data_IF_108068435631
#
_entry.id   IF_108068435631
#
_cell.length_a   1.000
_cell.length_b   1.000
_cell.length_c   1.000
_cell.angle_alpha   90.00
_cell.angle_beta   90.00
_cell.angle_gamma   90.00
#
_symmetry.space_group_name_H-M   'P 1'
#
loop_
_entity.id
_entity.type
_entity.pdbx_description
1 polymer ?
#
# COMPACT_ATOMS: atom_id res chain seq x y z
N UNK A 1 -0.95 5.38 0.29
CA UNK A 1 0.35 6.60 0.14
C UNK A 1 1.23 6.17 0.85
N UNK A 2 1.50 5.48 1.48
CA UNK A 2 2.71 4.97 2.90
C UNK A 2 3.67 4.53 2.22
N UNK A 3 3.78 4.43 0.76
CA UNK A 3 4.89 3.93 -0.15
C UNK A 3 5.08 2.15 -0.20
N UNK A 4 4.01 1.50 -0.19
CA UNK A 4 4.04 0.20 -0.57
C UNK A 4 4.41 -0.06 -1.81
N UNK A 5 4.07 0.24 -2.74
CA UNK A 5 4.53 -0.19 -4.22
C UNK A 5 6.43 -0.14 -4.59
N UNK A 6 6.93 1.16 -3.49
CA UNK A 6 8.07 1.50 -3.45
C UNK A 6 9.07 0.78 -2.84
N UNK A 7 8.82 0.38 -1.32
CA UNK A 7 9.01 -0.54 -0.39
C UNK A 7 8.92 -2.24 -1.30
N UNK A 8 7.58 -2.48 -2.41
CA UNK A 8 7.99 -3.72 -2.85
C UNK A 8 9.11 -3.60 -4.02
N UNK A 9 8.60 -2.70 -5.08
CA UNK A 9 9.16 -2.69 -6.37
C UNK A 9 10.73 -2.25 -6.21
N UNK A 10 10.69 -1.16 -5.41
CA UNK A 10 12.58 -0.84 -5.48
C UNK A 10 13.01 -1.43 -4.36
N UNK A 11 12.48 -1.28 -2.90
CA UNK A 11 13.51 -1.54 -2.16
C UNK A 11 13.74 -3.04 -1.85
N UNK A 12 12.65 -3.87 -1.87
CA UNK A 12 13.04 -5.23 -1.23
C UNK A 12 13.14 -6.24 -2.90
N UNK A 13 13.24 -5.69 -3.98
CA UNK A 13 13.40 -6.36 -5.61
C UNK A 13 15.39 -5.92 -5.07
N UNK A 14 15.37 -4.85 -4.89
CA UNK A 14 16.83 -4.44 -4.94
C UNK A 14 17.51 -4.81 -3.71
N UNK A 15 16.84 -5.80 -2.39
CA UNK A 15 17.50 -6.56 -1.81
C UNK A 15 17.58 -7.77 -2.09
N UNK A 16 16.49 -8.46 -2.72
CA UNK A 16 16.20 -9.83 -3.32
C UNK A 16 17.90 -10.02 -4.31
N UNK A 17 17.69 -8.69 -5.29
CA UNK A 17 19.20 -8.80 -6.40
C UNK A 17 20.50 -9.04 -5.65
N UNK A 18 20.42 -7.68 -3.97
CA UNK A 18 21.80 -8.01 -3.61
C UNK A 18 21.90 -9.71 -3.20
N UNK A 19 21.02 -9.76 -2.66
CA UNK A 19 20.72 -11.50 -2.39
C UNK A 19 21.24 -12.82 -3.31
N UNK A 20 21.43 -12.49 -4.11
CA UNK A 20 21.70 -12.95 -5.82
C UNK A 20 20.75 -13.50 -5.94
N UNK A 21 19.73 -13.12 -6.11
CA UNK A 21 18.63 -13.29 -6.66
C UNK A 21 18.49 -13.22 -8.21
N UNK A 22 18.44 -13.76 -9.37
CA UNK A 22 18.50 -13.42 -10.66
C UNK A 22 17.14 -12.60 -10.82
N UNK A 23 17.11 -11.35 -11.55
CA UNK A 23 16.26 -10.63 -12.11
C UNK A 23 14.91 -11.35 -12.66
N UNK A 24 15.12 -12.30 -13.34
CA UNK A 24 14.42 -12.90 -14.28
C UNK A 24 13.63 -14.02 -13.22
N UNK A 25 14.14 -14.31 -11.74
CA UNK A 25 13.10 -14.75 -10.88
C UNK A 25 12.16 -13.72 -10.27
N UNK A 26 11.95 -12.70 -10.39
CA UNK A 26 11.44 -11.63 -9.74
C UNK A 26 10.39 -10.99 -10.72
N UNK A 27 9.28 -11.35 -10.47
CA UNK A 27 7.99 -11.27 -11.53
C UNK A 27 7.23 -10.39 -10.49
N UNK A 28 7.38 -8.90 -11.44
CA UNK A 28 6.58 -8.03 -10.65
C UNK A 28 5.09 -7.02 -11.69
N UNK A 29 4.11 -7.40 -11.02
CA UNK A 29 3.21 -6.48 -12.09
C UNK A 29 2.16 -5.60 -11.23
N UNK A 30 2.45 -4.24 -11.32
CA UNK A 30 1.60 -3.27 -11.18
C UNK A 30 -0.02 -3.24 -11.64
N UNK A 31 -0.96 -4.14 -10.91
CA UNK A 31 -2.50 -4.21 -11.36
C UNK A 31 -2.99 -2.64 -11.52
N UNK A 32 -2.60 -1.82 -10.65
CA UNK A 32 -3.29 -0.14 -10.96
C UNK A 32 -3.19 0.30 -12.51
N UNK A 33 -1.68 -0.30 -12.87
CA UNK A 33 -1.14 0.17 -14.29
C UNK A 33 -2.06 -0.25 -15.49
N UNK A 34 -2.79 0.92 -16.31
CA UNK A 34 -3.57 0.53 -17.11
C UNK A 34 -2.96 -0.39 -18.45
N UNK A 35 -1.50 -0.62 -18.73
CA UNK A 35 -1.34 -1.28 -19.05
C UNK A 35 -1.06 -2.64 -18.75
N UNK A 36 -1.30 -3.53 -17.68
CA UNK A 36 -1.65 -4.53 -17.32
C UNK A 36 -3.44 -5.02 -17.08
N UNK A 37 -4.37 -3.98 -17.34
CA UNK A 37 -5.37 -4.02 -17.38
C UNK A 37 -6.12 -5.70 -17.77
N UNK A 38 -5.70 -6.07 -19.07
CA UNK A 38 -5.84 -7.54 -19.27
C UNK A 38 -5.74 -8.67 -18.28
N UNK A 39 -4.41 -8.18 -17.23
CA UNK A 39 -4.08 -9.06 -15.95
C UNK A 39 -5.05 -9.05 -15.19
N UNK A 40 -5.77 -8.69 -15.17
CA UNK A 40 -7.01 -8.08 -13.97
C UNK A 40 -8.23 -9.06 -13.62
N UNK A 41 -7.90 -10.10 -15.04
CA UNK A 41 -8.94 -11.06 -15.40
C UNK A 41 -8.30 -12.33 -14.38
N UNK A 42 -8.26 -12.94 -13.66
CA UNK A 42 -8.03 -14.22 -12.94
C UNK A 42 -6.89 -15.39 -13.84
N UNK A 43 -7.47 -15.83 -14.73
CA UNK A 43 -6.50 -16.63 -15.86
C UNK A 43 -5.86 -16.29 -16.48
N UNK A 44 -5.81 -15.19 -16.66
CA UNK A 44 -4.96 -14.32 -17.44
C UNK A 44 -3.38 -13.72 -16.24
N UNK A 45 -3.81 -13.81 -15.21
CA UNK A 45 -2.61 -13.51 -14.31
C UNK A 45 -2.22 -14.69 -14.09
N UNK A 46 -2.64 -15.76 -13.76
CA UNK A 46 -2.36 -17.29 -13.61
C UNK A 46 -1.49 -17.47 -14.60
N UNK A 47 -1.92 -17.40 -15.96
CA UNK A 47 -1.22 -18.19 -17.37
C UNK A 47 0.41 -17.21 -17.82
N UNK A 48 -0.25 -15.56 -17.25
CA UNK A 48 1.35 -14.54 -17.04
C UNK A 48 2.53 -15.04 -16.20
N UNK A 49 1.72 -15.37 -15.01
CA UNK A 49 2.83 -16.14 -14.07
C UNK A 49 3.56 -16.77 -14.52
N UNK A 50 2.58 -18.28 -14.55
CA UNK A 50 3.33 -19.24 -14.83
C UNK A 50 4.35 -19.77 -16.03
N UNK A 51 3.62 -18.53 -17.17
CA UNK A 51 5.12 -19.39 -18.65
C UNK A 51 6.01 -18.47 -18.11
N UNK A 52 6.07 -17.82 -17.04
CA UNK A 52 7.63 -17.35 -16.30
C UNK A 52 8.45 -18.24 -15.56
N UNK A 53 7.73 -19.54 -15.33
CA UNK A 53 8.18 -19.92 -14.21
C UNK A 53 8.65 -20.90 -14.86
N UNK A 54 9.92 -21.74 -13.61
CA UNK A 54 10.52 -22.92 -14.46
C UNK A 54 10.31 -23.87 -13.21
N UNK A 55 11.03 -25.06 -13.41
CA UNK A 55 11.60 -25.87 -12.20
C UNK A 55 12.68 -25.35 -11.44
N UNK A 56 13.59 -24.39 -11.92
CA UNK A 56 14.86 -24.08 -11.42
C UNK A 56 14.78 -23.18 -10.50
N UNK A 57 15.29 -22.93 -9.25
CA UNK A 57 14.72 -22.47 -8.21
C UNK A 57 13.91 -21.42 -7.57
N UNK A 58 13.86 -20.41 -6.72
CA UNK A 58 13.08 -19.75 -6.05
C UNK A 58 12.88 -18.39 -6.96
N UNK A 59 11.32 -18.31 -7.03
CA UNK A 59 10.33 -17.44 -8.13
C UNK A 59 10.04 -16.57 -6.72
N UNK A 60 10.12 -14.98 -6.74
CA UNK A 60 9.18 -13.75 -6.10
C UNK A 60 8.31 -13.01 -7.04
N UNK A 61 7.51 -13.39 -6.88
CA UNK A 61 6.07 -13.16 -7.50
C UNK A 61 5.41 -11.87 -6.48
N UNK A 62 5.42 -10.36 -6.84
CA UNK A 62 5.14 -9.14 -6.49
C UNK A 62 3.93 -8.70 -7.25
N UNK A 63 2.95 -8.53 -6.49
CA UNK A 63 1.61 -7.69 -7.08
C UNK A 63 1.07 -7.06 -6.25
N UNK A 64 0.93 -5.37 -6.71
CA UNK A 64 0.61 -4.00 -6.50
C UNK A 64 -0.95 -3.98 -6.91
N UNK A 65 -1.69 -3.83 -5.61
CA UNK A 65 -3.40 -3.08 -5.73
C UNK A 65 -4.21 -4.63 -6.39
N UNK A 66 -3.62 -6.15 -5.85
CA UNK A 66 -4.26 -7.36 -6.50
C UNK A 66 -6.14 -7.27 -5.62
N UNK A 67 -5.89 -6.34 -5.25
CA UNK A 67 -7.30 -5.82 -5.33
C UNK A 67 -8.78 -5.99 -6.64
N UNK A 68 -7.91 -5.39 -7.48
CA UNK A 68 -8.04 -5.14 -8.82
C UNK A 68 -8.04 -6.08 -9.99
N UNK A 69 -8.11 -7.55 -8.85
CA UNK A 69 -8.09 -8.67 -9.52
C UNK A 69 -9.47 -9.19 -8.98
N UNK A 70 -10.36 -10.04 -9.98
CA UNK A 70 -11.79 -10.03 -9.90
C UNK A 70 -10.99 -11.88 -9.12
N UNK A 71 -11.40 -12.07 -7.51
CA UNK A 71 -11.54 -13.54 -7.05
C UNK A 71 -9.96 -13.81 -6.69
N UNK A 72 -9.23 -12.33 -6.29
CA UNK A 72 -7.94 -12.60 -6.14
C UNK A 72 -7.39 -13.56 -5.03
N UNK A 73 -8.37 -13.92 -4.19
CA UNK A 73 -8.08 -14.47 -2.94
C UNK A 73 -7.64 -16.32 -3.80
N UNK A 74 -8.66 -16.72 -4.80
CA UNK A 74 -8.71 -18.24 -5.10
C UNK A 74 -7.22 -18.27 -6.28
N UNK A 75 -6.81 -16.93 -6.95
CA UNK A 75 -5.69 -16.55 -7.57
C UNK A 75 -4.09 -16.80 -6.62
N UNK A 76 -4.21 -16.03 -5.28
CA UNK A 76 -3.40 -16.56 -4.54
C UNK A 76 -3.20 -17.49 -3.74
N UNK A 77 -4.06 -18.41 -3.46
CA UNK A 77 -4.16 -19.46 -3.10
C UNK A 77 -3.75 -20.57 -4.46
N UNK A 78 -3.71 -20.60 -5.34
CA UNK A 78 -3.41 -21.04 -7.08
C UNK A 78 -1.99 -20.27 -6.74
N UNK A 79 -0.91 -19.72 -6.23
CA UNK A 79 0.26 -19.59 -6.23
C UNK A 79 1.19 -20.08 -4.82
N UNK A 80 0.02 -20.18 -3.66
CA UNK A 80 0.34 -20.58 -2.40
C UNK A 80 1.02 -22.42 -2.97
N UNK A 81 0.52 -22.59 -3.68
CA UNK A 81 0.19 -24.43 -4.15
C UNK A 81 1.96 -24.93 -4.80
N UNK A 82 2.77 -23.70 -5.83
CA UNK A 82 3.31 -23.81 -6.19
C UNK A 82 4.88 -23.57 -5.00
N UNK A 83 5.64 -24.33 -5.13
CA UNK A 83 6.38 -24.95 -3.79
C UNK A 83 7.73 -24.11 -4.02
N UNK A 84 8.12 -23.77 -5.30
CA UNK A 84 9.37 -22.41 -5.39
C UNK A 84 8.81 -21.12 -5.38
N UNK A 85 7.27 -20.58 -5.16
CA UNK A 85 7.15 -19.53 -5.36
C UNK A 85 6.88 -18.66 -3.87
N UNK A 86 7.45 -17.75 -3.86
CA UNK A 86 6.65 -16.55 -3.15
C UNK A 86 6.14 -15.47 -3.68
N UNK A 87 4.88 -15.16 -2.35
CA UNK A 87 4.31 -14.22 -3.37
C UNK A 87 4.00 -13.23 -2.09
N UNK A 88 4.36 -11.97 -2.81
CA UNK A 88 4.04 -10.59 -2.14
C UNK A 88 3.21 -9.39 -2.89
N UNK A 89 2.00 -9.36 -2.08
CA UNK A 89 0.78 -9.05 -2.24
C UNK A 89 0.86 -7.50 -1.80
N UNK A 90 0.81 -6.58 -2.03
CA UNK A 90 -0.10 -5.17 -1.77
C UNK A 90 -1.68 -5.15 -2.04
N UNK A 91 -2.34 -4.20 -1.24
CA UNK A 91 -3.28 -3.42 -1.52
C UNK A 91 -3.71 -2.46 -0.81
N UNK A 92 -4.30 -1.60 -1.00
CA UNK A 92 -4.73 0.03 -0.36
C UNK A 92 -6.27 0.18 0.33
N UNK A 93 -7.25 -1.19 0.26
CA UNK A 93 -8.47 -1.22 0.67
C UNK A 93 -8.49 -2.46 1.42
N UNK A 94 -9.60 -2.06 2.48
CA UNK A 94 -10.47 -2.03 3.24
C UNK A 94 -10.87 -3.62 3.54
N UNK A 95 -11.07 -3.97 1.84
CA UNK A 95 -11.01 -5.49 1.56
C UNK A 95 -10.09 -6.49 2.50
N UNK A 96 -8.94 -5.91 2.18
CA UNK A 96 -7.89 -6.51 3.05
C UNK A 96 -7.85 -6.48 4.40
N UNK A 97 -8.35 -5.53 4.82
CA UNK A 97 -9.09 -5.72 6.71
C UNK A 97 -9.80 -6.25 7.25
N UNK A 98 -10.51 -7.21 6.26
CA UNK A 98 -11.92 -8.25 6.44
C UNK A 98 -10.74 -9.12 6.86
N UNK A 99 -11.76 -9.50 8.42
CA UNK A 99 -11.38 -10.75 8.50
C UNK A 99 -11.13 -12.11 7.78
N UNK A 100 -12.20 -12.01 6.34
CA UNK A 100 -12.81 -12.86 5.37
C UNK A 100 -11.60 -13.19 4.48
N UNK A 101 -10.22 -12.18 4.51
CA UNK A 101 -9.30 -12.69 3.50
C UNK A 101 -8.37 -13.01 4.62
N UNK A 102 -7.99 -13.00 5.71
CA UNK A 102 -6.95 -13.47 6.92
C UNK A 102 -7.00 -14.71 6.86
N UNK A 103 -8.83 -14.92 7.22
CA UNK A 103 -9.62 -16.29 7.30
C UNK A 103 -9.24 -16.86 6.10
N UNK A 104 -9.39 -16.86 5.05
CA UNK A 104 -9.22 -17.40 3.92
C UNK A 104 -7.92 -17.87 3.70
N UNK A 105 -6.76 -17.42 3.78
CA UNK A 105 -5.46 -17.59 3.85
C UNK A 105 -5.05 -18.86 4.81
N UNK A 106 -5.89 -18.87 6.01
CA UNK A 106 -5.72 -19.91 7.12
C UNK A 106 -4.32 -20.26 7.56
N UNK A 107 -3.89 -19.01 7.84
CA UNK A 107 -2.20 -18.70 8.27
C UNK A 107 -1.20 -19.03 7.49
N UNK A 108 -1.64 -18.94 6.31
CA UNK A 108 -0.35 -19.66 5.53
C UNK A 108 0.29 -18.13 4.82
N UNK A 109 0.32 -16.68 5.69
CA UNK A 109 0.72 -15.45 5.17
C UNK A 109 0.51 -14.61 5.86
N UNK A 110 2.06 -13.99 6.20
CA UNK A 110 1.98 -12.73 6.77
C UNK A 110 1.52 -11.51 6.74
N UNK A 111 1.26 -10.38 7.30
CA UNK A 111 0.75 -9.26 7.79
C UNK A 111 1.80 -8.10 7.59
N UNK A 112 2.15 -7.47 6.74
CA UNK A 112 3.22 -6.15 7.15
C UNK A 112 2.15 -4.98 6.96
N UNK A 113 2.29 -4.45 8.24
CA UNK A 113 1.71 -2.79 8.33
C UNK A 113 2.68 -2.03 8.08
N UNK A 114 2.21 -1.46 6.46
CA UNK A 114 2.97 -0.29 6.31
C UNK A 114 2.23 0.74 6.59
N UNK A 115 3.16 1.73 7.61
CA UNK A 115 2.70 3.33 7.90
C UNK A 115 3.23 4.19 7.53
N UNK A 116 2.83 5.34 7.56
CA UNK A 116 3.94 6.74 7.32
C UNK A 116 5.12 6.72 7.91
N UNK A 117 5.71 7.16 7.49
CA UNK A 117 7.68 7.44 8.40
C UNK A 117 7.26 7.86 10.03
N UNK A 118 7.89 6.84 10.29
CA UNK A 118 8.07 7.71 12.14
C UNK A 118 8.82 9.58 11.96
N UNK A 119 8.68 10.13 13.50
CA UNK A 119 9.29 10.97 13.40
C UNK A 119 10.71 10.16 13.24
N UNK A 120 11.30 9.80 14.02
CA UNK A 120 12.78 8.99 14.30
C UNK A 120 13.18 9.04 12.44
N UNK A 121 12.52 8.09 11.47
CA UNK A 121 12.50 7.84 10.07
C UNK A 121 12.76 9.26 9.44
N UNK A 122 12.29 10.37 9.72
CA UNK A 122 12.22 11.45 9.27
C UNK A 122 13.50 12.33 9.41
N UNK A 123 13.39 12.14 10.78
CA UNK A 123 14.40 12.75 11.51
C UNK A 123 16.02 12.16 10.76
N UNK A 124 16.14 11.10 10.76
CA UNK A 124 17.25 10.16 10.60
C UNK A 124 17.43 10.59 9.16
N UNK A 125 16.84 10.74 8.49
CA UNK A 125 16.71 11.33 6.60
C UNK A 125 17.02 12.36 6.56
N UNK A 126 16.66 13.13 7.29
CA UNK A 126 17.17 14.71 7.01
C UNK A 126 18.74 15.24 7.66
N UNK A 127 18.57 14.49 8.88
CA UNK A 127 20.09 14.42 9.79
C UNK A 127 19.62 15.72 10.76
N UNK A 128 17.95 15.96 11.08
CA UNK A 128 17.69 16.64 12.09
C UNK A 128 16.80 16.26 13.15
N UNK A 129 16.91 16.37 13.89
CA UNK A 129 16.20 16.41 15.73
C UNK A 129 16.06 17.60 16.51
N UNK A 130 16.07 18.97 15.36
CA UNK A 130 15.76 20.17 16.43
C UNK A 130 13.99 20.26 16.31
N UNK A 131 13.96 21.31 17.38
CA UNK A 131 12.44 21.63 17.48
C UNK A 131 11.90 21.76 16.99
N UNK A 132 12.47 23.03 15.67
CA UNK A 132 11.51 23.32 14.49
C UNK A 132 11.17 21.71 13.58
N UNK A 133 12.29 20.39 13.32
CA UNK A 133 11.88 19.58 12.94
C UNK A 133 10.52 18.67 13.34
N UNK A 134 10.38 19.07 14.85
CA UNK A 134 9.55 18.52 15.74
C UNK A 134 8.00 19.18 15.15
N UNK A 135 8.09 20.67 15.38
CA UNK A 135 6.89 21.33 14.80
C UNK A 135 6.43 20.72 13.51
N UNK A 136 7.41 20.89 12.31
CA UNK A 136 7.49 20.69 11.18
C UNK A 136 6.72 19.01 11.00
N UNK A 137 7.28 18.19 11.56
CA UNK A 137 6.68 16.99 11.44
C UNK A 137 5.08 16.70 12.21
N UNK A 138 4.94 17.18 13.32
CA UNK A 138 3.58 17.49 14.20
C UNK A 138 2.43 18.12 13.38
N UNK A 139 2.90 18.69 12.21
CA UNK A 139 2.38 19.93 11.04
C UNK A 139 1.70 18.93 9.85
N UNK A 140 2.86 18.56 9.24
CA UNK A 140 2.75 17.56 7.84
C UNK A 140 2.64 16.56 8.00
N UNK A 141 2.61 15.80 9.06
CA UNK A 141 3.41 13.82 9.04
C UNK A 141 4.32 13.77 8.76
N UNK A 142 4.16 12.23 8.58
CA UNK A 142 5.30 11.85 7.79
C UNK A 142 5.02 10.61 6.66
N UNK A 143 4.12 11.30 5.64
CA UNK A 143 3.58 10.54 4.53
C UNK A 143 4.86 10.61 3.42
N UNK A 144 5.64 10.13 2.78
CA UNK A 144 6.95 9.70 2.17
C UNK A 144 7.01 10.80 1.03
N UNK A 145 6.16 11.27 0.08
CA UNK A 145 5.76 12.74 -0.29
C UNK A 145 6.08 13.66 0.23
N UNK A 146 5.37 13.68 1.05
CA UNK A 146 5.47 15.27 2.10
C UNK A 146 6.84 15.40 2.78
N UNK A 147 7.42 14.22 3.06
CA UNK A 147 8.95 14.48 3.63
C UNK A 147 9.52 14.58 2.48
N UNK A 148 9.34 14.12 1.12
CA UNK A 148 10.37 14.98 0.08
C UNK A 148 10.26 16.49 -0.70
N UNK A 149 8.68 16.51 -0.04
CA UNK A 149 9.02 17.85 -0.55
C UNK A 149 9.61 19.21 -0.16
N UNK A 150 10.14 20.05 -0.50
CA UNK A 150 10.43 21.23 0.16
C UNK A 150 9.53 22.56 0.64
N UNK A 151 8.62 22.87 -0.80
CA UNK A 151 7.51 23.34 -0.91
C UNK A 151 6.32 23.09 0.27
N UNK A 152 6.35 24.87 1.23
CA UNK A 152 5.00 24.12 2.03
C UNK A 152 3.58 23.89 1.33
N UNK A 153 3.25 24.97 0.51
CA UNK A 153 1.77 24.75 -0.37
C UNK A 153 2.08 23.75 -1.39
N UNK A 154 2.74 23.16 -1.46
CA UNK A 154 2.77 21.75 -2.48
C UNK A 154 2.46 21.11 -1.34
N UNK A 155 3.21 20.77 -0.03
CA UNK A 155 2.90 20.02 0.87
C UNK A 155 1.34 19.78 1.50
N UNK A 156 1.28 21.14 1.38
CA UNK A 156 -0.76 21.53 2.02
C UNK A 156 -1.60 20.57 1.28
N UNK A 157 -1.27 21.39 -0.33
CA UNK A 157 -2.33 20.92 -1.06
C UNK A 157 -2.22 19.32 -1.66
N UNK A 158 -0.96 18.83 -1.13
CA UNK A 158 -0.99 17.25 -1.57
C UNK A 158 -2.17 16.71 -0.45
N UNK A 159 -1.60 16.77 0.92
CA UNK A 159 -2.74 16.38 2.26
C UNK A 159 -3.83 16.74 1.82
N UNK A 160 -4.23 18.14 1.52
CA UNK A 160 -5.80 18.66 1.17
C UNK A 160 -6.48 17.25 0.02
N UNK A 161 -5.37 17.30 -0.80
CA UNK A 161 -5.85 16.24 -2.13
C UNK A 161 -6.25 14.68 -1.51
N UNK A 162 -5.03 14.13 -0.53
CA UNK A 162 -5.24 12.92 -0.04
C UNK A 162 -6.23 13.11 0.74
N UNK A 163 -6.79 13.56 1.54
CA UNK A 163 -7.42 13.65 2.96
C UNK A 163 -9.22 14.02 1.83
N UNK A 164 -9.47 14.87 0.77
CA UNK A 164 -10.38 14.78 -0.08
C UNK A 164 -10.71 13.66 -1.00
N UNK A 165 -9.42 13.23 -1.87
CA UNK A 165 -9.89 12.53 -2.95
C UNK A 165 -9.68 10.98 -2.54
N UNK A 166 -8.96 10.71 -1.77
CA UNK A 166 -8.49 9.04 -1.15
C UNK A 166 -9.17 8.79 0.20
N UNK A 167 -9.29 9.60 1.19
CA UNK A 167 -9.62 9.53 2.41
C UNK A 167 -11.48 9.07 2.78
N UNK A 168 -11.88 10.63 2.08
CA UNK A 168 -13.11 10.61 2.14
C UNK A 168 -14.11 9.72 0.98
N UNK A 169 -13.37 9.13 -0.34
CA UNK A 169 -13.82 9.05 -1.20
C UNK A 169 -13.57 7.04 -1.08
N UNK A 170 -13.15 6.87 -0.19
CA UNK A 170 -13.01 5.48 0.28
C UNK A 170 -13.51 5.16 1.08
N UNK A 171 -13.69 5.95 2.30
CA UNK A 171 -14.83 5.88 3.19
C UNK A 171 -16.63 6.17 2.30
N UNK A 172 -16.39 6.85 1.66
CA UNK A 172 -17.98 7.20 0.90
C UNK A 172 -17.97 5.84 0.28
N UNK A 173 -17.38 5.39 -0.74
CA UNK A 173 -17.40 3.89 -1.19
C UNK A 173 -17.80 2.73 -0.20
N UNK A 174 -16.85 2.58 0.96
CA UNK A 174 -17.35 1.90 1.65
C UNK A 174 -18.24 1.40 2.47
N UNK A 175 -18.92 2.61 3.14
CA UNK A 175 -20.06 2.74 4.03
C UNK A 175 -21.07 3.05 3.04
N UNK A 176 -21.08 3.26 1.98
CA UNK A 176 -21.99 4.13 0.82
C UNK A 176 -22.90 5.08 1.34
N UNK A 177 -21.87 6.32 2.17
CA UNK A 177 -22.34 7.37 2.75
C UNK A 177 -23.00 8.29 1.37
N UNK A 178 -24.30 8.50 1.98
CA UNK A 178 -25.09 9.19 0.77
C UNK A 178 -25.27 10.82 0.79
N UNK A 179 -24.46 11.70 1.70
CA UNK A 179 -23.92 13.44 1.95
C UNK A 179 -23.05 13.42 2.07
N UNK A 180 -22.31 13.86 1.49
CA UNK A 180 -21.15 14.66 0.65
C UNK A 180 -20.39 15.47 2.13
N UNK A 181 -21.53 16.43 2.36
CA UNK A 181 -21.50 17.67 3.51
C UNK A 181 -21.46 16.82 4.90
N UNK A 182 -22.50 15.99 5.33
CA UNK A 182 -22.46 15.45 6.84
C UNK A 182 -20.78 14.90 6.82
N UNK A 183 -20.38 13.75 6.17
CA UNK A 183 -18.89 13.08 6.34
C UNK A 183 -17.88 14.67 6.13
N UNK A 184 -18.02 15.52 5.76
CA UNK A 184 -16.80 16.73 5.55
C UNK A 184 -16.73 17.57 6.95
N UNK A 185 -18.40 17.78 7.43
CA UNK A 185 -18.99 18.64 9.08
C UNK A 185 -18.32 17.77 10.00
N UNK A 186 -18.72 16.17 9.88
CA UNK A 186 -18.14 15.34 10.73
C UNK A 186 -16.30 15.48 10.82
N UNK A 187 -15.73 15.43 10.01
CA UNK A 187 -14.25 15.72 10.18
C UNK A 187 -13.97 16.95 10.28
N UNK A 188 -14.66 18.03 10.44
CA UNK A 188 -14.29 18.76 10.93
C UNK A 188 -14.19 19.41 12.69
N UNK A 189 -15.79 18.66 12.60
CA UNK A 189 -15.86 18.64 13.95
C UNK A 189 -15.15 17.55 15.25
N UNK A 190 -14.33 16.41 14.21
CA UNK A 190 -13.27 15.63 14.76
C UNK A 190 -12.20 16.41 15.26
N UNK A 191 -11.60 16.73 13.80
CA UNK A 191 -10.57 17.96 13.79
C UNK A 191 -10.74 19.17 14.99
N UNK A 192 -12.02 19.60 15.37
CA UNK A 192 -11.99 20.56 16.35
C UNK A 192 -11.84 20.10 17.99
N UNK A 193 -12.21 18.59 17.82
CA UNK A 193 -12.17 18.13 18.92
C UNK A 193 -10.88 17.32 19.49
N UNK A 194 -10.03 17.68 18.77
CA UNK A 194 -8.40 17.14 19.11
C UNK A 194 -7.72 17.89 20.31
N UNK A 195 -7.45 17.14 21.13
CA UNK A 195 -6.85 17.42 22.51
C UNK A 195 -7.75 17.39 23.53
N UNK A 196 -8.93 17.48 23.05
CA UNK A 196 -10.48 17.87 24.02
C UNK A 196 -10.55 16.23 24.63
N UNK A 197 -11.66 16.41 25.53
CA UNK A 197 -12.01 15.36 26.29
C UNK A 197 -13.77 15.22 25.17
N UNK A 198 -13.47 13.91 24.15
CA UNK A 198 -14.93 13.47 23.57
C UNK A 198 -15.11 12.51 24.59
N UNK A 199 -16.64 12.75 24.78
CA UNK A 199 -17.52 11.39 25.35
C UNK A 199 -18.22 10.68 24.40
#
# INVERSE_FOLDING_TARGET
>A
RCGKSYLLFTLFKNYLIKQGVKEDHIIGVNLENRLNKSLRAPDALLQYIDSRLSSDGQYYVMLDEVQMVSEFEDVLNSFLSISNVDVFVTGSNAKFLSKDVITEFRGRGDEIHVRPLTFREVADFRDDYSQDMIREYMLYGGLPQVVLENDVNKKVSYLEQQMEHTYLRDIKERYEVRQDSDLSELVDIMASCVGGLTN
#
